data_IF_316666509204
#
_entry.id   IF_316666509204
#
_cell.length_a   1.000
_cell.length_b   1.000
_cell.length_c   1.000
_cell.angle_alpha   90.00
_cell.angle_beta   90.00
_cell.angle_gamma   90.00
#
_symmetry.space_group_name_H-M   'P 1'
#
loop_
_entity.id
_entity.type
_entity.pdbx_description
1 polymer ?
#
# COMPACT_ATOMS: atom_id res chain seq x y z
N UNK A 1 -8.10 2.13 11.22
CA UNK A 1 -8.38 2.42 9.71
C UNK A 1 -7.47 3.10 8.82
N UNK A 2 -7.09 2.00 7.87
CA UNK A 2 -6.15 2.92 6.94
C UNK A 2 -6.50 3.95 5.75
N UNK A 3 -5.88 5.13 5.88
CA UNK A 3 -5.82 6.52 5.55
C UNK A 3 -5.46 6.02 3.51
N UNK A 4 -6.34 6.18 2.99
CA UNK A 4 -6.72 5.69 1.57
C UNK A 4 -5.99 7.16 0.84
N UNK A 5 -4.05 7.03 0.47
CA UNK A 5 -3.60 8.30 0.17
C UNK A 5 -4.07 8.83 -1.15
N UNK A 6 -3.93 7.97 -2.42
CA UNK A 6 -4.64 7.91 -3.60
C UNK A 6 -6.02 8.53 -3.76
N UNK A 7 -6.76 8.81 -2.46
CA UNK A 7 -8.09 9.36 -2.69
C UNK A 7 -7.88 11.00 -2.00
N UNK A 8 -6.46 11.53 -2.29
CA UNK A 8 -6.18 12.68 -1.86
C UNK A 8 -5.96 13.41 -3.22
N UNK A 9 -7.19 14.01 -3.68
CA UNK A 9 -7.58 14.71 -4.86
C UNK A 9 -6.55 13.66 -6.17
N UNK A 10 -6.62 14.92 -7.10
CA UNK A 10 -5.88 14.11 -8.30
C UNK A 10 -4.34 13.71 -8.33
N UNK A 11 -4.07 14.60 -7.60
CA UNK A 11 -2.46 14.75 -7.17
C UNK A 11 -1.87 13.25 -6.59
N UNK A 12 -2.83 12.56 -5.52
CA UNK A 12 -2.60 11.11 -5.03
C UNK A 12 -3.16 10.08 -6.21
N UNK A 13 -3.32 10.09 -7.27
CA UNK A 13 -3.07 8.57 -7.79
C UNK A 13 -1.93 9.22 -9.05
N UNK A 14 -1.02 9.79 -8.95
CA UNK A 14 0.09 9.92 -9.40
C UNK A 14 1.53 9.92 -8.32
N UNK A 15 1.34 9.28 -7.07
CA UNK A 15 1.98 9.02 -5.94
C UNK A 15 2.48 7.78 -5.69
N UNK A 16 3.65 7.37 -5.89
CA UNK A 16 4.26 5.72 -5.85
C UNK A 16 4.51 5.71 -5.00
N UNK A 17 5.38 6.53 -4.18
CA UNK A 17 6.16 6.20 -2.58
C UNK A 17 5.63 6.93 -1.52
N UNK A 18 5.88 6.31 -0.48
CA UNK A 18 4.79 6.69 0.55
C UNK A 18 5.51 6.25 2.10
N UNK A 19 5.70 7.00 3.07
CA UNK A 19 5.80 6.44 4.80
C UNK A 19 4.62 6.22 5.04
N UNK A 20 4.60 4.63 5.80
CA UNK A 20 3.52 4.30 6.64
C UNK A 20 4.11 3.31 7.76
N UNK A 21 3.66 3.72 9.04
CA UNK A 21 3.44 2.73 10.07
C UNK A 21 2.72 0.82 9.86
N UNK A 22 3.20 -0.35 10.12
CA UNK A 22 2.48 -1.49 10.54
C UNK A 22 1.91 -1.63 11.51
N UNK A 23 0.45 -1.20 11.19
CA UNK A 23 -0.59 -1.47 11.91
C UNK A 23 -0.93 -2.64 12.90
N UNK A 24 -0.66 -3.66 12.19
CA UNK A 24 -1.24 -5.40 12.23
C UNK A 24 -0.10 -6.18 10.88
N UNK A 25 0.74 -7.15 11.91
CA UNK A 25 1.36 -8.13 11.03
C UNK A 25 0.74 -9.42 11.37
N UNK A 26 0.52 -10.29 10.35
CA UNK A 26 -0.15 -11.33 9.99
C UNK A 26 1.14 -12.37 9.50
N UNK A 27 0.82 -13.71 9.15
CA UNK A 27 1.34 -14.35 8.27
C UNK A 27 1.85 -14.33 7.67
N UNK A 28 0.92 -13.77 6.25
CA UNK A 28 0.78 -13.53 4.67
C UNK A 28 0.73 -11.89 4.48
N UNK A 29 -0.14 -11.24 5.55
CA UNK A 29 -0.13 -10.15 5.42
C UNK A 29 0.54 -8.73 6.27
N UNK A 30 0.73 -7.92 6.20
CA UNK A 30 0.43 -6.26 6.93
C UNK A 30 -0.69 -5.35 6.57
N UNK A 31 -0.89 -4.73 8.03
CA UNK A 31 -1.72 -3.87 7.38
C UNK A 31 -1.15 -2.26 7.97
N UNK A 32 -1.16 -1.62 7.24
CA UNK A 32 -0.32 0.10 7.45
C UNK A 32 -1.36 1.13 7.74
N UNK A 33 -1.08 1.72 8.33
CA UNK A 33 -1.96 2.93 8.85
C UNK A 33 -2.47 3.92 7.79
N UNK A 34 -1.13 4.41 6.79
CA UNK A 34 -2.35 4.35 5.24
C UNK A 34 -1.34 4.01 3.99
N UNK A 35 -2.08 4.46 2.53
CA UNK A 35 -1.10 3.72 1.99
C UNK A 35 -1.78 4.48 0.50
N UNK A 36 -0.71 4.20 -1.02
CA UNK A 36 -1.69 4.55 -2.17
C UNK A 36 -1.66 3.16 -2.66
N UNK A 37 -1.54 2.17 -2.69
CA UNK A 37 -1.55 0.75 -3.48
C UNK A 37 -3.53 0.98 -3.60
N UNK A 38 -4.01 1.08 -4.28
CA UNK A 38 -4.76 0.24 -4.55
C UNK A 38 -5.42 -1.58 -4.99
N UNK A 39 -6.54 -1.08 -3.89
CA UNK A 39 -6.79 -2.73 -3.45
C UNK A 39 -7.91 -3.44 -4.90
N UNK A 40 -7.68 -4.69 -4.83
CA UNK A 40 -8.21 -5.17 -6.19
C UNK A 40 -10.07 -5.33 -5.97
N UNK A 41 -10.70 -4.94 -6.64
CA UNK A 41 -12.11 -4.48 -6.58
C UNK A 41 -12.62 -4.06 -8.53
N UNK A 42 -14.07 -4.22 -8.18
CA UNK A 42 -14.86 -3.94 -9.76
C UNK A 42 -14.24 -4.41 -11.02
N UNK A 43 -13.00 -5.04 -11.06
CA UNK A 43 -12.60 -6.05 -11.89
C UNK A 43 -11.31 -5.22 -12.52
N UNK A 44 -10.97 -4.63 -11.75
CA UNK A 44 -9.53 -4.02 -12.14
C UNK A 44 -8.30 -4.75 -10.65
N UNK A 45 -7.10 -5.26 -11.59
CA UNK A 45 -6.03 -5.73 -10.52
C UNK A 45 -6.01 -4.52 -9.36
N UNK A 46 -5.15 -5.50 -8.23
CA UNK A 46 -4.63 -4.47 -7.30
C UNK A 46 -3.36 -3.69 -8.10
N UNK A 47 -2.85 -3.14 -7.25
CA UNK A 47 -1.28 -2.08 -7.58
C UNK A 47 -0.59 -3.32 -7.03
N UNK A 48 0.99 -3.43 -7.29
CA UNK A 48 1.79 -4.52 -6.96
C UNK A 48 3.19 -3.50 -6.58
N UNK A 49 4.00 -3.88 -6.10
CA UNK A 49 5.24 -2.85 -5.98
C UNK A 49 6.00 -3.12 -4.51
N UNK A 50 6.47 -2.56 -3.38
CA UNK A 50 7.51 -3.34 -2.49
C UNK A 50 7.14 -2.24 -1.35
N UNK A 51 7.48 -3.02 -0.43
CA UNK A 51 7.94 -2.24 0.95
C UNK A 51 9.30 -2.09 1.35
N UNK A 52 9.81 -1.49 1.83
CA UNK A 52 11.17 -1.50 2.01
C UNK A 52 11.67 -0.63 3.30
N UNK A 53 12.18 -1.07 4.44
CA UNK A 53 12.59 -0.75 5.59
C UNK A 53 13.58 -1.38 5.96
N UNK A 54 14.59 -0.38 6.70
CA UNK A 54 16.12 -0.11 6.89
C UNK A 54 16.92 -0.95 5.10
N UNK A 55 18.13 -1.98 5.34
CA UNK A 55 18.28 -2.44 4.16
C UNK A 55 18.13 -3.64 3.73
N UNK A 56 15.97 -3.77 4.39
CA UNK A 56 15.27 -4.81 3.77
C UNK A 56 14.30 -4.55 2.72
N UNK A 57 13.80 -5.38 2.01
CA UNK A 57 12.72 -5.45 1.18
C UNK A 57 11.84 -6.59 0.47
N UNK A 58 10.61 -6.49 0.44
CA UNK A 58 9.31 -7.34 0.32
C UNK A 58 8.57 -6.75 -0.75
N UNK A 59 8.52 -7.81 -1.39
CA UNK A 59 7.38 -7.38 -2.67
C UNK A 59 5.82 -7.48 -2.28
N UNK A 60 5.20 -6.83 -2.55
CA UNK A 60 3.49 -6.71 -3.06
C UNK A 60 3.25 -6.87 -3.87
N UNK A 61 2.31 -8.15 -3.68
CA UNK A 61 1.88 -8.96 -5.10
C UNK A 61 0.69 -8.87 -4.99
N UNK A 62 -0.34 -8.44 -4.18
CA UNK A 62 -1.84 -8.30 -4.13
C UNK A 62 -2.00 -7.48 -2.89
N UNK A 63 -3.30 -6.16 -2.74
CA UNK A 63 -3.52 -5.68 -1.76
C UNK A 63 -5.23 -5.40 -1.99
#
# INVERSE_FOLDING_TARGET
MTKLLYMDGIKGNYIREFDATVTKNKKDYVCLDQTVFYPLGGGQPSDVGFLQWDDKKSEVNEV
#
